data_IF_442115635534
#
_entry.id   IF_442115635534
#
_cell.length_a   1.000
_cell.length_b   1.000
_cell.length_c   1.000
_cell.angle_alpha   90.00
_cell.angle_beta   90.00
_cell.angle_gamma   90.00
#
_symmetry.space_group_name_H-M   'P 1'
#
loop_
_entity.id
_entity.type
_entity.pdbx_description
1 polymer ?
#
# COMPACT_ATOMS: atom_id res chain seq x y z
N UNK A 1 7.80 0.51 -1.11
CA UNK A 1 6.40 0.40 -2.42
C UNK A 1 6.40 2.21 -2.92
N UNK A 2 5.39 2.94 -2.17
CA UNK A 2 5.51 4.59 -2.53
C UNK A 2 6.73 5.05 -3.16
N UNK A 3 7.62 5.28 -2.60
CA UNK A 3 8.61 5.88 -3.41
C UNK A 3 8.84 5.19 -4.37
N UNK A 4 9.61 3.97 -4.55
CA UNK A 4 9.88 3.32 -5.74
C UNK A 4 8.84 3.43 -6.94
N UNK A 5 7.58 3.25 -6.86
CA UNK A 5 6.02 3.48 -7.74
C UNK A 5 6.31 5.28 -8.14
N UNK A 6 6.48 6.08 -7.50
CA UNK A 6 6.45 7.59 -8.08
C UNK A 6 7.58 7.64 -8.56
N UNK A 7 9.18 7.08 -8.76
CA UNK A 7 9.93 7.14 -8.81
C UNK A 7 9.59 6.65 -10.88
N UNK A 8 9.21 5.73 -10.58
CA UNK A 8 9.01 4.88 -11.76
C UNK A 8 8.06 5.36 -12.63
N UNK A 9 6.46 6.43 -12.01
CA UNK A 9 5.55 6.97 -12.63
C UNK A 9 6.70 8.51 -13.43
N UNK A 10 7.88 9.20 -12.69
CA UNK A 10 8.54 10.15 -13.42
C UNK A 10 9.37 9.85 -14.30
N UNK A 11 10.01 8.26 -14.40
CA UNK A 11 10.54 8.28 -15.42
C UNK A 11 9.64 7.57 -16.77
N UNK A 12 8.15 7.31 -16.60
CA UNK A 12 7.84 6.77 -17.89
C UNK A 12 5.86 7.82 -17.31
N UNK A 13 6.26 8.92 -17.31
CA UNK A 13 5.04 9.70 -17.97
C UNK A 13 3.56 9.06 -18.04
N UNK A 14 2.80 8.82 -17.94
CA UNK A 14 1.52 8.78 -19.13
C UNK A 14 1.23 9.46 -19.72
N UNK A 15 0.51 8.93 -21.24
CA UNK A 15 0.23 9.52 -22.44
C UNK A 15 -1.48 9.63 -21.98
N UNK A 16 -1.93 8.64 -21.17
CA UNK A 16 -3.58 8.43 -21.60
C UNK A 16 -4.41 9.68 -20.59
N UNK A 17 -5.21 10.33 -21.65
CA UNK A 17 -5.56 11.79 -20.92
C UNK A 17 -6.37 11.51 -19.73
N UNK A 18 -7.54 9.97 -20.15
CA UNK A 18 -8.04 9.65 -19.10
C UNK A 18 -7.88 9.54 -17.60
N UNK A 19 -6.46 8.42 -17.90
CA UNK A 19 -5.54 7.95 -16.60
C UNK A 19 -5.05 9.17 -16.42
N UNK A 20 -4.83 10.46 -16.63
CA UNK A 20 -4.27 11.69 -15.88
C UNK A 20 -4.98 12.58 -14.96
N UNK A 21 -6.33 12.73 -15.63
CA UNK A 21 -7.10 13.18 -14.69
C UNK A 21 -8.06 12.49 -13.93
N UNK A 22 -8.03 10.86 -13.95
CA UNK A 22 -8.37 9.96 -12.58
C UNK A 22 -7.67 10.31 -11.60
N UNK A 23 -6.21 10.52 -11.67
CA UNK A 23 -5.31 10.72 -10.88
C UNK A 23 -4.90 12.02 -10.61
N UNK A 24 -5.22 12.96 -11.38
CA UNK A 24 -5.22 14.27 -10.70
C UNK A 24 -6.65 14.70 -9.31
N UNK A 25 -7.96 13.92 -10.09
CA UNK A 25 -9.08 13.79 -9.57
C UNK A 25 -8.70 13.54 -7.63
N UNK A 26 -7.86 12.52 -7.85
CA UNK A 26 -7.83 11.45 -6.58
C UNK A 26 -7.04 12.58 -5.54
N UNK A 27 -5.49 13.50 -6.32
CA UNK A 27 -4.85 14.71 -5.75
C UNK A 27 -5.63 15.77 -5.20
N UNK A 28 -6.36 15.93 -5.99
CA UNK A 28 -7.71 17.13 -5.95
C UNK A 28 -8.13 16.65 -4.25
N UNK A 29 -9.17 15.54 -4.70
CA UNK A 29 -10.01 15.17 -3.24
C UNK A 29 -8.88 14.79 -1.96
N UNK A 30 -7.62 14.87 -2.16
CA UNK A 30 -7.00 13.99 -0.83
C UNK A 30 -6.44 15.70 -0.32
N UNK A 31 -6.39 16.99 -1.06
CA UNK A 31 -5.67 17.85 -1.00
C UNK A 31 -7.18 18.83 -0.17
N UNK A 32 -8.47 18.68 -0.73
CA UNK A 32 -9.90 19.22 -0.61
C UNK A 32 -9.95 18.74 0.94
N UNK A 33 -9.71 16.85 1.50
CA UNK A 33 -10.11 16.62 2.98
C UNK A 33 -8.75 15.99 3.21
N UNK A 34 -8.47 17.43 3.81
CA UNK A 34 -6.74 17.20 4.45
C UNK A 34 -7.06 16.27 5.94
N UNK A 35 -8.25 15.83 6.15
CA UNK A 35 -8.44 14.92 7.39
C UNK A 35 -8.57 13.39 6.68
N UNK A 36 -8.90 13.22 6.01
CA UNK A 36 -8.96 12.04 4.92
C UNK A 36 -7.45 11.40 4.48
N UNK A 37 -6.63 12.54 4.09
CA UNK A 37 -5.45 12.16 3.42
C UNK A 37 -4.84 11.99 4.48
N UNK A 38 -4.45 12.65 6.18
CA UNK A 38 -3.86 12.32 7.30
C UNK A 38 -4.16 11.11 8.12
N UNK A 39 -5.24 10.79 7.64
CA UNK A 39 -6.27 9.07 8.18
C UNK A 39 -5.16 8.42 7.11
N UNK A 40 -5.21 8.43 5.98
CA UNK A 40 -5.01 7.45 4.97
C UNK A 40 -3.05 7.34 5.48
N UNK A 41 -2.39 8.59 5.37
CA UNK A 41 -0.97 8.85 5.68
C UNK A 41 -0.67 7.65 7.04
N UNK A 42 -1.52 7.64 7.92
CA UNK A 42 -1.27 7.37 9.74
C UNK A 42 -0.93 5.86 9.24
N UNK A 43 -2.49 5.71 9.00
CA UNK A 43 -2.60 3.86 8.27
C UNK A 43 -1.73 3.26 7.63
N UNK A 44 -0.73 3.61 6.40
CA UNK A 44 0.03 4.02 5.67
C UNK A 44 1.39 3.47 6.36
N UNK A 45 1.65 4.37 6.81
CA UNK A 45 3.17 4.15 7.43
C UNK A 45 3.19 2.85 8.66
N UNK A 46 2.24 2.18 8.79
CA UNK A 46 2.13 0.67 9.08
C UNK A 46 2.38 -0.44 7.97
N UNK A 47 2.48 0.09 6.82
CA UNK A 47 2.44 -0.92 5.70
C UNK A 47 3.97 -1.07 5.50
N UNK A 48 4.77 -1.42 6.25
CA UNK A 48 6.32 -2.10 6.05
C UNK A 48 6.66 -3.03 4.37
N UNK A 49 7.29 -2.41 3.72
CA UNK A 49 7.91 -3.47 2.89
C UNK A 49 7.35 -4.71 2.47
N UNK A 50 5.62 -4.64 1.72
CA UNK A 50 4.60 -5.75 1.73
C UNK A 50 5.26 -6.77 1.00
N UNK A 51 6.15 -6.25 -0.06
CA UNK A 51 6.05 -7.18 -1.67
C UNK A 51 7.33 -8.33 -0.96
N UNK A 52 8.54 -7.35 -0.13
CA UNK A 52 9.24 -8.11 0.68
C UNK A 52 8.95 -9.43 1.56
N UNK A 53 7.74 -8.98 2.45
CA UNK A 53 6.97 -9.84 3.21
C UNK A 53 6.63 -11.52 2.24
N UNK A 54 5.95 -10.57 0.95
CA UNK A 54 5.39 -11.35 0.31
C UNK A 54 6.43 -12.80 -0.67
N UNK A 55 7.53 -11.97 -1.02
CA UNK A 55 8.30 -12.40 -1.60
C UNK A 55 9.11 -13.71 -0.49
N UNK A 56 9.22 -13.37 0.65
CA UNK A 56 9.87 -14.34 1.31
C UNK A 56 9.05 -15.26 2.04
N UNK A 57 7.49 -15.18 2.08
CA UNK A 57 6.65 -16.07 2.27
C UNK A 57 6.81 -17.37 1.05
N UNK A 58 6.45 -16.58 -0.61
CA UNK A 58 6.58 -17.87 -1.40
C UNK A 58 8.20 -18.08 -1.76
N UNK A 59 9.10 -17.91 -1.12
CA UNK A 59 10.21 -18.22 -1.58
C UNK A 59 10.43 -19.48 -0.57
N UNK A 60 11.18 -20.73 -1.05
CA UNK A 60 11.58 -22.09 -0.51
C UNK A 60 13.17 -21.63 0.04
N UNK A 61 13.02 -21.57 1.73
CA UNK A 61 14.46 -21.69 2.03
C UNK A 61 14.83 -23.17 2.62
N UNK A 62 15.80 -23.36 1.99
CA UNK A 62 16.41 -24.76 2.58
C UNK A 62 17.34 -24.80 3.30
N UNK A 63 17.59 -23.67 4.33
CA UNK A 63 18.10 -23.72 5.43
C UNK A 63 16.91 -23.78 6.72
N UNK A 64 17.79 -24.91 7.35
CA UNK A 64 16.96 -25.35 8.94
C UNK A 64 17.82 -25.26 9.67
N UNK A 65 17.83 -23.64 10.05
CA UNK A 65 18.75 -23.36 11.31
C UNK A 65 17.47 -22.66 11.75
N UNK A 66 17.81 -22.41 13.20
CA UNK A 66 16.91 -21.72 14.72
C UNK A 66 16.63 -20.52 13.96
N UNK A 67 18.17 -19.65 13.62
CA UNK A 67 17.71 -18.29 12.96
C UNK A 67 16.87 -18.11 11.74
N UNK A 68 16.75 -18.98 11.13
CA UNK A 68 15.78 -18.90 9.44
C UNK A 68 14.52 -18.84 10.32
N UNK A 69 14.10 -19.99 11.12
CA UNK A 69 12.74 -20.30 11.59
C UNK A 69 12.38 -18.90 12.42
N UNK A 70 13.23 -18.01 12.79
CA UNK A 70 12.68 -16.83 13.69
C UNK A 70 12.44 -15.90 12.85
N UNK A 71 13.41 -15.64 12.17
CA UNK A 71 12.66 -14.51 10.97
C UNK A 71 11.39 -14.93 9.87
N UNK A 72 11.26 -16.75 9.82
CA UNK A 72 10.20 -16.37 8.98
C UNK A 72 8.56 -16.18 10.27
N UNK A 73 9.28 -16.68 11.57
CA UNK A 73 8.03 -16.18 12.62
C UNK A 73 7.47 -14.52 12.73
N UNK A 74 9.10 -13.85 12.47
CA UNK A 74 8.88 -12.59 12.47
C UNK A 74 8.05 -12.08 11.39
N UNK A 75 8.38 -12.52 10.14
CA UNK A 75 7.70 -12.24 9.20
C UNK A 75 6.46 -12.72 8.89
N UNK A 76 5.49 -13.19 9.29
CA UNK A 76 4.47 -13.95 9.37
C UNK A 76 3.89 -13.07 10.29
N UNK A 77 4.15 -13.08 11.48
CA UNK A 77 3.57 -11.68 12.71
C UNK A 77 3.16 -10.19 11.22
N UNK A 78 4.66 -10.12 11.10
CA UNK A 78 4.17 -8.40 10.12
C UNK A 78 3.11 -8.38 9.19
N UNK A 79 3.15 -9.83 8.23
CA UNK A 79 2.13 -9.81 7.39
C UNK A 79 0.72 -9.91 8.42
N UNK A 80 0.20 -10.70 9.53
CA UNK A 80 -0.86 -10.32 10.34
C UNK A 80 -0.70 -8.97 10.26
N UNK A 81 0.06 -8.38 11.18
CA UNK A 81 -0.45 -7.23 11.67
C UNK A 81 -0.66 -6.21 10.38
N UNK A 82 -0.10 -6.40 9.00
CA UNK A 82 -0.55 -5.78 7.91
C UNK A 82 -1.95 -5.83 7.65
N UNK A 83 -2.21 -7.32 7.38
CA UNK A 83 -3.82 -8.13 7.27
C UNK A 83 -4.87 -7.37 8.07
N UNK A 84 -4.42 -7.23 9.44
CA UNK A 84 -5.33 -6.82 10.82
C UNK A 84 -5.85 -5.30 10.66
N UNK A 85 -5.20 -4.51 9.86
CA UNK A 85 -5.14 -3.06 9.51
C UNK A 85 -5.88 -2.57 8.12
N UNK A 86 -5.61 -3.71 7.24
CA UNK A 86 -6.06 -3.34 5.82
C UNK A 86 -8.05 -3.00 6.09
N UNK A 87 -8.88 -3.54 6.65
CA UNK A 87 -10.11 -3.12 7.31
C UNK A 87 -10.22 -1.80 7.22
N UNK A 88 -9.48 -0.87 8.23
CA UNK A 88 -9.44 0.00 8.41
C UNK A 88 -8.96 1.19 7.06
N UNK A 89 -7.91 0.74 6.48
CA UNK A 89 -7.48 1.51 5.10
C UNK A 89 -8.86 1.28 4.28
N UNK A 90 -9.22 0.25 4.04
CA UNK A 90 -10.36 0.49 3.85
C UNK A 90 -11.59 0.99 3.60
N UNK A 91 -12.14 1.15 5.02
CA UNK A 91 -12.74 2.42 5.83
C UNK A 91 -12.56 3.53 5.52
N UNK A 92 -11.60 4.03 5.40
CA UNK A 92 -11.08 5.21 5.36
C UNK A 92 -11.36 5.69 3.56
N UNK A 93 -10.73 4.86 2.87
CA UNK A 93 -10.48 4.92 1.48
C UNK A 93 -12.46 4.82 0.84
N UNK A 94 -13.49 4.21 1.40
CA UNK A 94 -14.50 4.51 1.13
C UNK A 94 -15.29 6.03 1.37
N UNK A 95 -14.49 6.88 2.30
CA UNK A 95 -15.00 8.06 3.02
C UNK A 95 -14.71 8.95 1.94
N UNK A 96 -13.69 8.85 0.10
CA UNK A 96 -13.46 9.78 -0.26
C UNK A 96 -14.52 9.58 -1.39
N UNK A 97 -14.51 10.96 -2.18
CA UNK A 97 -15.58 11.15 -2.81
C UNK A 97 -14.98 10.97 -4.36
N UNK A 98 -13.68 10.94 -4.54
CA UNK A 98 -13.14 10.28 -5.25
C UNK A 98 -13.24 8.81 -5.85
N UNK A 99 -13.89 8.81 -7.38
CA UNK A 99 -13.87 7.56 -7.54
C UNK A 99 -12.94 6.44 -7.70
N UNK A 100 -11.43 6.52 -8.05
CA UNK A 100 -9.90 5.88 -8.23
C UNK A 100 -9.77 6.22 -6.48
N UNK A 101 -9.63 6.29 -5.50
CA UNK A 101 -9.83 6.24 -4.52
C UNK A 101 -10.66 5.00 -3.94
N UNK A 102 -11.87 5.01 -4.26
CA UNK A 102 -13.05 4.42 -3.65
C UNK A 102 -12.55 2.76 -4.71
N UNK A 103 -12.54 2.65 -5.71
CA UNK A 103 -12.33 1.52 -6.86
C UNK A 103 -10.88 0.67 -6.14
N UNK A 104 -10.12 1.04 -5.63
CA UNK A 104 -8.89 0.68 -4.37
C UNK A 104 -9.38 -0.56 -3.38
N UNK A 105 -10.77 -0.53 -3.16
CA UNK A 105 -11.54 -1.25 -2.11
C UNK A 105 -12.40 -2.32 -2.71
N UNK A 106 -12.33 -2.38 -3.89
CA UNK A 106 -12.92 -3.10 -4.73
C UNK A 106 -12.78 -4.85 -5.19
#
# INVERSE_FOLDING_TARGET
MGGRTLRANLMEPLIDVNSIHYRQDAVENLIDDEKLMFQIQTILLHFTDVERIILACIQENPSRTVTAAEKRITMINQLRRILDILPTLQQALEQSTCELLKNLCS
#
